data_IF_707305160522
#
_entry.id   IF_707305160522
#
_cell.length_a   1.000
_cell.length_b   1.000
_cell.length_c   1.000
_cell.angle_alpha   90.00
_cell.angle_beta   90.00
_cell.angle_gamma   90.00
#
_symmetry.space_group_name_H-M   'P 1'
#
loop_
_entity.id
_entity.type
_entity.pdbx_description
1 polymer ?
#
# COMPACT_ATOMS: atom_id res chain seq x y z
N UNK A 1 -6.20 30.78 -10.24
CA UNK A 1 -5.11 29.62 -10.53
C UNK A 1 -4.39 29.91 -10.10
N UNK A 2 -3.54 29.05 -9.00
CA UNK A 2 -2.22 28.98 -8.04
C UNK A 2 -2.09 28.01 -6.77
N UNK A 3 -1.89 26.81 -7.59
CA UNK A 3 -1.28 26.36 -5.84
C UNK A 3 -0.15 25.55 -6.18
N UNK A 4 0.95 26.23 -6.67
CA UNK A 4 1.89 25.13 -7.00
C UNK A 4 2.61 25.27 -5.19
N UNK A 5 3.04 24.11 -4.83
CA UNK A 5 3.65 24.00 -3.80
C UNK A 5 4.32 22.46 -4.17
N UNK A 6 5.84 22.50 -4.51
CA UNK A 6 7.18 21.96 -5.26
C UNK A 6 7.09 20.87 -3.56
N UNK A 7 7.08 19.68 -3.40
CA UNK A 7 7.37 19.79 -1.92
C UNK A 7 8.06 18.17 -2.87
N UNK A 8 9.82 18.57 -3.01
CA UNK A 8 10.70 17.31 -3.20
C UNK A 8 11.70 17.02 -1.85
N UNK A 9 10.34 16.49 -0.67
CA UNK A 9 10.85 16.07 0.33
C UNK A 9 9.87 15.03 0.43
N UNK A 10 10.43 13.38 0.46
CA UNK A 10 9.62 12.27 0.89
C UNK A 10 8.33 12.49 0.99
N UNK A 11 7.17 13.00 0.28
CA UNK A 11 5.96 13.36 1.03
C UNK A 11 5.42 12.57 2.26
N UNK A 12 5.35 12.81 3.26
CA UNK A 12 4.86 11.28 4.30
C UNK A 12 3.37 10.87 3.91
N UNK A 13 3.01 9.71 4.02
CA UNK A 13 1.64 9.15 3.47
C UNK A 13 0.97 9.81 4.60
N UNK A 14 0.03 10.24 4.28
CA UNK A 14 -1.18 11.27 4.43
C UNK A 14 -2.12 10.59 5.39
N UNK A 15 -2.91 10.48 6.52
CA UNK A 15 -3.55 9.94 7.41
C UNK A 15 -4.60 9.14 6.49
N UNK A 16 -5.39 9.51 5.12
CA UNK A 16 -6.24 9.24 4.51
C UNK A 16 -5.71 7.82 3.51
N UNK A 17 -4.49 8.18 3.09
CA UNK A 17 -3.66 6.98 2.18
C UNK A 17 -3.60 5.85 3.17
N UNK A 18 -3.11 6.25 4.89
CA UNK A 18 -2.82 5.34 5.52
C UNK A 18 -3.71 4.18 5.40
N UNK A 19 -5.15 4.86 5.76
CA UNK A 19 -6.49 4.25 6.45
C UNK A 19 -6.74 3.73 4.88
N UNK A 20 -6.81 4.08 4.08
CA UNK A 20 -6.71 2.86 2.57
C UNK A 20 -5.94 1.66 2.61
N UNK A 21 -4.82 1.98 3.36
CA UNK A 21 -3.62 0.85 3.00
C UNK A 21 -4.19 0.03 4.43
N UNK A 22 -4.51 0.49 5.22
CA UNK A 22 -4.72 -0.16 6.40
C UNK A 22 -5.99 -1.00 5.82
N UNK A 23 -6.97 -0.32 5.78
CA UNK A 23 -8.24 -0.80 5.61
C UNK A 23 -8.67 -1.71 4.10
N UNK A 24 -7.70 -1.65 3.35
CA UNK A 24 -7.72 -2.75 2.28
C UNK A 24 -6.57 -3.62 2.57
N UNK A 25 -5.78 -3.90 3.05
CA UNK A 25 -4.51 -4.86 3.87
C UNK A 25 -5.49 -5.90 5.29
N UNK A 26 -6.21 -4.93 5.58
CA UNK A 26 -7.10 -5.60 6.76
C UNK A 26 -8.70 -6.44 6.12
N UNK A 27 -9.11 -6.36 4.60
CA UNK A 27 -10.15 -7.12 3.75
C UNK A 27 -9.36 -8.24 3.05
N UNK A 28 -8.21 -7.92 2.74
CA UNK A 28 -7.35 -8.77 1.93
C UNK A 28 -5.80 -9.75 3.55
N UNK A 29 -6.32 -9.33 4.36
CA UNK A 29 -5.08 -9.94 5.39
C UNK A 29 -5.14 -11.50 4.96
N UNK A 30 -5.92 -12.27 4.68
CA UNK A 30 -6.09 -14.07 4.93
C UNK A 30 -5.20 -13.70 3.19
N UNK A 31 -5.36 -13.10 2.50
CA UNK A 31 -4.75 -13.95 0.74
C UNK A 31 -3.09 -12.52 0.95
N UNK A 32 -3.42 -11.93 1.77
CA UNK A 32 -1.75 -11.12 1.85
C UNK A 32 -0.72 -11.88 2.75
N UNK A 33 -1.68 -12.63 4.11
CA UNK A 33 -0.88 -13.14 4.88
C UNK A 33 -0.40 -15.15 4.43
N UNK A 34 -1.51 -15.48 3.37
CA UNK A 34 -1.12 -16.67 2.89
C UNK A 34 0.53 -16.77 2.64
N UNK A 35 0.98 -17.61 3.08
CA UNK A 35 2.41 -17.96 2.70
C UNK A 35 2.44 -18.39 1.21
N UNK A 36 3.71 -17.72 0.57
CA UNK A 36 4.04 -18.74 -0.73
C UNK A 36 3.96 -19.76 -0.36
N UNK A 37 4.48 -20.60 0.47
CA UNK A 37 4.63 -21.81 0.54
C UNK A 37 3.54 -22.93 0.80
N UNK A 38 2.26 -22.25 1.02
CA UNK A 38 1.05 -23.08 1.25
C UNK A 38 0.16 -22.59 0.40
N UNK A 39 0.40 -21.59 -0.79
CA UNK A 39 -0.97 -21.40 -1.54
C UNK A 39 -0.39 -21.66 -3.19
N UNK A 40 0.39 -22.24 -3.41
CA UNK A 40 0.62 -22.90 -4.83
C UNK A 40 1.12 -21.91 -6.05
N UNK A 41 1.48 -22.00 -7.13
CA UNK A 41 1.73 -21.34 -7.93
C UNK A 41 1.62 -20.22 -8.39
N UNK A 42 0.21 -20.00 -8.01
CA UNK A 42 -0.68 -18.74 -8.55
C UNK A 42 -0.81 -17.94 -7.16
N UNK A 43 -0.25 -18.17 -5.90
CA UNK A 43 -0.96 -17.13 -5.12
C UNK A 43 0.02 -15.76 -4.91
N UNK A 44 1.54 -15.88 -5.25
CA UNK A 44 2.43 -14.92 -5.40
C UNK A 44 1.89 -13.69 -6.52
N UNK A 45 1.32 -14.45 -7.33
CA UNK A 45 1.07 -13.44 -8.61
C UNK A 45 -0.46 -12.72 -8.09
N UNK A 46 -1.14 -13.73 -7.42
CA UNK A 46 -2.34 -12.81 -6.77
C UNK A 46 -2.28 -11.99 -5.67
N UNK A 47 -1.27 -11.89 -4.90
CA UNK A 47 -0.77 -11.36 -3.67
C UNK A 47 0.10 -10.26 -4.44
N UNK A 48 0.67 -10.44 -5.40
CA UNK A 48 1.17 -8.89 -6.44
C UNK A 48 0.07 -8.17 -6.64
N UNK A 49 -0.66 -8.48 -7.67
CA UNK A 49 -2.43 -7.92 -7.90
C UNK A 49 -2.87 -7.15 -6.86
N UNK A 50 -2.92 -7.38 -5.78
CA UNK A 50 -3.48 -6.69 -4.75
C UNK A 50 -2.65 -5.70 -3.98
N UNK A 51 -1.45 -6.12 -4.14
CA UNK A 51 -0.31 -4.95 -4.02
C UNK A 51 -0.23 -3.77 -5.06
N UNK A 52 -0.62 -3.92 -6.32
CA UNK A 52 -0.73 -3.02 -7.41
C UNK A 52 -2.12 -2.62 -7.36
N UNK A 53 -3.30 -3.34 -7.19
CA UNK A 53 -4.86 -2.57 -7.13
C UNK A 53 -4.89 -1.68 -5.76
N UNK A 54 -3.90 -1.56 -4.66
CA UNK A 54 -3.59 -0.92 -3.61
C UNK A 54 -3.15 0.63 -3.31
N UNK A 55 -1.75 0.06 -4.66
CA UNK A 55 -1.21 1.36 -5.03
C UNK A 55 -1.83 2.67 -6.22
N UNK A 56 -2.81 1.72 -6.66
CA UNK A 56 -3.64 2.69 -7.89
C UNK A 56 -5.10 3.03 -6.53
N UNK A 57 -5.35 2.52 -6.08
CA UNK A 57 -6.24 2.69 -4.56
C UNK A 57 -5.72 4.12 -4.27
N UNK A 58 -4.62 4.24 -3.58
CA UNK A 58 -3.77 5.17 -3.25
C UNK A 58 -3.48 6.05 -3.87
N UNK A 59 -2.86 5.99 -5.47
CA UNK A 59 -2.78 7.01 -6.20
C UNK A 59 -3.82 7.70 -6.13
N UNK A 60 -5.00 7.49 -6.51
CA UNK A 60 -6.54 7.44 -7.02
C UNK A 60 -6.78 8.76 -5.65
N UNK A 61 -6.79 8.16 -4.15
CA UNK A 61 -7.00 9.56 -3.39
C UNK A 61 -5.81 10.02 -2.77
N UNK A 62 -4.44 9.86 -3.04
CA UNK A 62 -3.19 10.81 -2.42
C UNK A 62 -3.28 12.03 -3.57
N UNK A 63 -2.73 12.57 -2.76
CA UNK A 63 -1.89 14.08 -3.33
C UNK A 63 -0.91 13.78 -4.47
N UNK A 64 -0.08 12.90 -4.75
CA UNK A 64 0.94 12.48 -5.37
C UNK A 64 1.05 10.90 -5.48
N UNK A 65 2.05 10.09 -6.93
CA UNK A 65 2.07 8.95 -6.93
C UNK A 65 3.10 7.84 -6.68
N UNK A 66 2.57 7.29 -5.91
CA UNK A 66 3.49 6.50 -4.84
C UNK A 66 3.33 5.31 -5.91
N UNK A 67 5.07 4.58 -5.28
CA UNK A 67 5.14 3.41 -6.25
C UNK A 67 5.00 2.20 -5.36
N UNK A 68 4.59 1.04 -5.42
CA UNK A 68 4.66 0.08 -4.89
C UNK A 68 5.73 -0.70 -3.77
N UNK A 69 6.86 -0.03 -4.40
CA UNK A 69 8.17 -0.11 -2.90
C UNK A 69 7.31 0.51 -1.79
N UNK A 70 7.40 1.70 -1.95
CA UNK A 70 6.56 2.82 -0.76
C UNK A 70 5.89 2.05 -0.22
N UNK A 71 4.73 1.79 -0.47
CA UNK A 71 3.52 1.23 -0.28
C UNK A 71 3.45 0.03 0.57
N UNK A 72 4.66 -0.89 -0.13
CA UNK A 72 5.11 -1.92 0.93
C UNK A 72 5.91 -2.06 2.14
N UNK A 73 6.44 -1.04 2.30
CA UNK A 73 7.60 -0.13 3.06
C UNK A 73 6.81 0.48 4.03
N UNK A 74 5.72 1.09 3.32
CA UNK A 74 4.73 1.88 4.56
C UNK A 74 4.60 0.83 5.64
N UNK A 75 3.98 -0.59 4.30
CA UNK A 75 2.67 -1.38 5.19
C UNK A 75 3.86 -2.19 6.33
N UNK A 76 5.16 -2.41 6.11
CA UNK A 76 6.05 -2.81 6.95
C UNK A 76 6.24 -2.58 8.15
N UNK A 77 6.52 -1.00 7.59
CA UNK A 77 6.66 -0.11 9.18
C UNK A 77 5.46 0.12 9.93
N UNK A 78 4.24 0.11 9.45
CA UNK A 78 2.61 0.16 10.53
C UNK A 78 2.46 -1.41 11.25
N UNK A 79 2.82 -2.86 10.57
CA UNK A 79 2.87 -4.09 11.20
C UNK A 79 3.61 -4.15 12.05
N UNK A 80 5.08 -3.52 11.92
CA UNK A 80 6.19 -3.96 12.69
C UNK A 80 5.70 -2.15 14.28
N UNK A 81 5.07 -1.24 14.01
CA UNK A 81 4.38 -0.67 15.03
C UNK A 81 3.41 -1.14 15.71
N UNK A 82 2.39 -2.09 15.40
CA UNK A 82 1.36 -2.61 15.62
C UNK A 82 1.78 -4.32 16.72
N UNK A 83 2.49 -4.91 16.60
CA UNK A 83 3.21 -6.03 16.64
C UNK A 83 4.28 -5.62 17.34
#
# INVERSE_FOLDING_TARGET
>A
MAEEAKCTKSKMFTSREVDIIVDFMKENASTMRSSHASAGPGAAQKVNQLWLSLVNSVNACGSGPRTLKQVKEKWRNIVRMII
#
